data_IF_123848418720
#
_entry.id   IF_123848418720
#
_cell.length_a   1.000
_cell.length_b   1.000
_cell.length_c   1.000
_cell.angle_alpha   90.00
_cell.angle_beta   90.00
_cell.angle_gamma   90.00
#
_symmetry.space_group_name_H-M   'P 1'
#
loop_
_entity.id
_entity.type
_entity.pdbx_description
1 polymer ?
#
# COMPACT_ATOMS: atom_id res chain seq x y z
N UNK A 1 -31.99 42.00 -41.98
CA UNK A 1 -32.00 40.58 -41.29
C UNK A 1 -30.93 40.60 -40.15
N UNK A 2 -31.85 40.33 -39.23
CA UNK A 2 -31.15 40.40 -37.81
C UNK A 2 -30.25 39.09 -37.20
N UNK A 3 -28.65 39.53 -37.18
CA UNK A 3 -27.58 38.23 -36.67
C UNK A 3 -28.14 37.84 -35.52
N UNK A 4 -28.67 36.59 -35.23
CA UNK A 4 -28.94 35.46 -33.88
C UNK A 4 -27.39 35.61 -34.11
N UNK A 5 -27.21 36.58 -32.44
CA UNK A 5 -25.76 36.07 -32.14
C UNK A 5 -26.42 34.93 -30.91
N UNK A 6 -26.28 33.89 -30.98
CA UNK A 6 -26.39 32.88 -29.98
C UNK A 6 -25.19 33.33 -28.73
N UNK A 7 -26.22 33.80 -28.01
CA UNK A 7 -24.96 33.72 -26.73
C UNK A 7 -25.25 32.47 -26.10
N UNK A 8 -24.55 31.85 -25.90
CA UNK A 8 -24.32 30.61 -24.91
C UNK A 8 -23.77 30.94 -23.60
N UNK A 9 -25.15 30.49 -22.82
CA UNK A 9 -24.82 30.56 -20.91
C UNK A 9 -23.97 29.67 -20.71
N UNK A 10 -22.79 29.90 -20.04
CA UNK A 10 -22.20 29.34 -19.22
C UNK A 10 -22.47 29.04 -17.48
N UNK A 11 -22.95 27.93 -17.47
CA UNK A 11 -23.47 27.57 -16.50
C UNK A 11 -23.68 25.90 -16.87
N UNK A 12 -22.75 25.30 -15.83
CA UNK A 12 -22.70 23.40 -15.69
C UNK A 12 -22.22 23.06 -16.86
N UNK A 13 -22.87 23.21 -18.05
CA UNK A 13 -23.11 22.81 -19.62
C UNK A 13 -21.59 22.41 -20.23
N UNK A 14 -20.69 23.37 -20.02
CA UNK A 14 -19.63 23.47 -21.09
C UNK A 14 -18.43 24.17 -20.51
N UNK A 15 -17.62 23.38 -20.15
CA UNK A 15 -16.51 23.97 -19.45
C UNK A 15 -15.72 24.07 -20.90
N UNK A 16 -15.70 25.28 -20.74
CA UNK A 16 -14.23 26.04 -21.78
C UNK A 16 -13.10 25.97 -21.08
N UNK A 17 -12.00 25.22 -21.75
CA UNK A 17 -10.80 25.12 -21.24
C UNK A 17 -9.45 25.90 -22.49
N UNK A 18 -9.32 26.69 -21.99
CA UNK A 18 -7.99 27.88 -22.94
C UNK A 18 -6.75 27.40 -23.70
N UNK A 19 -6.52 26.54 -22.60
CA UNK A 19 -5.69 26.15 -22.58
C UNK A 19 -5.46 24.30 -22.10
N UNK A 20 -5.25 23.36 -22.89
CA UNK A 20 -5.17 22.04 -22.24
C UNK A 20 -3.98 21.68 -22.64
N UNK A 21 -3.09 20.59 -21.59
CA UNK A 21 -2.61 19.79 -22.34
C UNK A 21 -2.59 18.51 -22.84
N UNK A 22 -1.99 17.84 -24.05
CA UNK A 22 -2.55 16.22 -24.56
C UNK A 22 -1.36 15.85 -23.55
N UNK A 23 -1.88 14.39 -22.65
CA UNK A 23 -0.90 13.46 -21.80
C UNK A 23 -0.45 12.70 -23.47
N UNK A 24 0.73 12.68 -22.58
CA UNK A 24 1.70 11.21 -24.22
C UNK A 24 1.35 10.08 -22.92
N UNK A 25 1.61 9.27 -24.06
CA UNK A 25 2.20 7.51 -24.23
C UNK A 25 2.38 7.41 -22.76
N UNK A 26 3.11 8.00 -22.31
CA UNK A 26 4.21 7.66 -20.96
C UNK A 26 3.64 8.61 -19.52
N UNK A 27 2.43 8.48 -19.67
CA UNK A 27 1.50 9.64 -18.76
C UNK A 27 0.54 8.75 -18.31
N UNK A 28 -0.17 7.77 -19.30
CA UNK A 28 -1.30 7.08 -19.07
C UNK A 28 -1.21 5.48 -19.28
N UNK A 29 -1.49 4.67 -19.47
CA UNK A 29 -2.01 3.34 -19.71
C UNK A 29 -3.69 2.84 -19.90
N UNK A 30 -3.61 2.61 -21.21
CA UNK A 30 -4.91 1.97 -21.99
C UNK A 30 -5.38 0.75 -21.86
N UNK A 31 -6.50 0.33 -21.30
CA UNK A 31 -6.68 -1.00 -21.56
C UNK A 31 -7.62 -0.48 -22.53
N UNK A 32 -7.50 -1.46 -23.19
CA UNK A 32 -8.70 -1.37 -24.77
C UNK A 32 -9.26 -2.09 -24.97
N UNK A 33 -9.64 -3.37 -23.89
CA UNK A 33 -10.74 -4.23 -24.03
C UNK A 33 -11.95 -4.01 -22.78
N UNK A 34 -11.55 -3.46 -22.04
CA UNK A 34 -12.45 -3.32 -20.81
C UNK A 34 -12.85 -1.28 -21.01
N UNK A 35 -11.96 -0.49 -21.26
CA UNK A 35 -11.99 0.64 -21.71
C UNK A 35 -11.85 1.53 -20.77
N UNK A 36 -10.93 1.46 -19.84
CA UNK A 36 -10.45 2.42 -18.55
C UNK A 36 -8.78 3.27 -19.35
N UNK A 37 -9.34 4.09 -18.12
CA UNK A 37 -7.57 4.66 -18.58
C UNK A 37 -6.90 4.94 -17.01
N UNK A 38 -5.91 3.85 -17.02
CA UNK A 38 -5.22 4.60 -15.40
C UNK A 38 -3.96 5.57 -15.87
N UNK A 39 -3.88 6.89 -14.85
CA UNK A 39 -2.99 7.59 -14.89
C UNK A 39 -1.88 7.22 -13.88
N UNK A 40 -0.56 7.40 -14.40
CA UNK A 40 0.84 7.59 -13.37
C UNK A 40 1.10 8.56 -12.24
N UNK A 41 0.47 9.23 -12.58
CA UNK A 41 0.18 10.30 -11.91
C UNK A 41 -1.40 11.12 -11.36
N UNK A 42 -1.72 11.01 -10.31
CA UNK A 42 -2.99 11.48 -9.67
C UNK A 42 -2.95 12.90 -10.19
N UNK A 43 -4.11 13.22 -10.72
CA UNK A 43 -4.43 14.91 -11.12
C UNK A 43 -4.92 15.53 -9.88
N UNK A 44 -4.59 16.79 -9.59
CA UNK A 44 -4.72 18.23 -8.39
C UNK A 44 -6.41 18.28 -8.98
N UNK A 45 -7.04 18.23 -7.26
CA UNK A 45 -8.19 19.04 -7.39
C UNK A 45 -9.22 19.96 -8.15
N UNK A 46 -7.49 21.04 -8.61
CA UNK A 46 -8.40 21.74 -9.88
C UNK A 46 -8.35 21.40 -11.26
N UNK A 47 -7.95 20.22 -11.49
CA UNK A 47 -7.19 19.59 -12.76
C UNK A 47 -8.69 19.23 -13.49
N UNK A 48 -8.59 19.37 -14.75
CA UNK A 48 -9.99 18.82 -15.59
C UNK A 48 -8.91 17.75 -16.41
N UNK A 49 -9.69 16.22 -16.73
CA UNK A 49 -9.67 15.40 -17.15
C UNK A 49 -10.80 15.44 -18.62
N UNK A 50 -10.50 15.04 -19.98
CA UNK A 50 -10.90 14.95 -21.32
C UNK A 50 -10.57 14.14 -21.97
N UNK A 51 -10.87 13.35 -23.31
CA UNK A 51 -10.66 12.63 -23.93
C UNK A 51 -11.02 12.60 -25.21
N UNK A 52 -10.82 12.36 -26.12
CA UNK A 52 -11.68 12.02 -27.75
C UNK A 52 -10.77 10.37 -28.29
N UNK A 53 -11.68 10.00 -28.78
CA UNK A 53 -11.19 8.31 -29.13
C UNK A 53 -12.17 7.98 -30.03
N UNK A 54 -11.50 6.78 -30.82
CA UNK A 54 -12.41 6.02 -31.73
C UNK A 54 -12.13 4.32 -31.80
N UNK A 55 -12.99 3.79 -31.95
CA UNK A 55 -12.98 2.35 -31.53
C UNK A 55 -14.04 2.22 -32.39
N UNK A 56 -13.32 0.38 -32.62
CA UNK A 56 -14.59 -0.45 -34.15
C UNK A 56 -15.01 -1.30 -33.02
N UNK A 57 -16.44 -1.48 -33.00
CA UNK A 57 -17.12 -3.07 -32.40
C UNK A 57 -17.79 -3.35 -33.55
N UNK A 58 -17.67 -5.26 -33.84
CA UNK A 58 -18.77 -5.88 -34.76
C UNK A 58 -18.41 -5.14 -36.27
N UNK A 59 -17.95 -4.50 -36.42
CA UNK A 59 -17.29 -3.83 -38.21
C UNK A 59 -17.81 -2.69 -38.28
N UNK A 60 -17.83 -2.20 -37.36
CA UNK A 60 -18.62 -0.42 -37.24
C UNK A 60 -17.49 0.16 -36.01
N UNK A 61 -17.10 1.58 -37.15
CA UNK A 61 -16.32 2.38 -36.09
C UNK A 61 -17.24 3.51 -35.33
N UNK A 62 -16.81 3.86 -34.02
CA UNK A 62 -17.34 4.36 -33.69
C UNK A 62 -16.31 5.81 -32.86
N UNK A 63 -17.15 7.08 -33.09
CA UNK A 63 -16.24 7.94 -32.37
C UNK A 63 -16.71 8.69 -31.28
N UNK A 64 -15.98 9.57 -30.28
CA UNK A 64 -16.19 10.02 -29.21
C UNK A 64 -15.12 11.32 -29.01
N UNK A 65 -16.07 12.04 -29.09
CA UNK A 65 -15.17 13.61 -28.91
C UNK A 65 -14.18 14.04 -30.25
N UNK A 66 -13.88 14.73 -30.55
CA UNK A 66 -13.02 15.12 -31.54
C UNK A 66 -11.74 14.68 -31.43
N UNK A 67 -10.69 14.38 -32.55
CA UNK A 67 -9.37 14.00 -32.41
C UNK A 67 -8.94 15.56 -33.63
N UNK A 68 -7.34 15.89 -33.07
CA UNK A 68 -7.15 16.66 -33.53
C UNK A 68 -6.83 16.65 -34.76
N UNK A 69 -6.66 15.72 -35.24
CA UNK A 69 -5.80 15.29 -36.53
C UNK A 69 -7.50 15.28 -37.84
N UNK A 70 -8.61 15.48 -37.28
CA UNK A 70 -10.43 16.19 -37.79
C UNK A 70 -10.02 17.35 -38.45
N UNK A 71 -8.60 17.88 -38.41
CA UNK A 71 -8.99 19.26 -39.43
C UNK A 71 -9.62 20.73 -38.75
N UNK A 72 -9.78 20.33 -37.95
CA UNK A 72 -9.74 21.60 -36.66
C UNK A 72 -8.66 22.43 -36.25
N UNK A 73 -8.61 23.83 -36.73
CA UNK A 73 -7.63 24.48 -36.32
C UNK A 73 -8.14 25.94 -35.95
N UNK A 74 -6.93 26.39 -35.03
CA UNK A 74 -7.27 27.73 -34.23
C UNK A 74 -7.70 28.88 -34.90
N UNK A 75 -8.95 29.75 -34.66
CA UNK A 75 -9.52 29.90 -33.31
C UNK A 75 -10.39 28.66 -32.79
N UNK A 76 -10.83 27.25 -33.72
CA UNK A 76 -12.14 27.03 -32.94
C UNK A 76 -11.44 25.67 -32.41
N UNK A 77 -12.60 25.61 -31.50
CA UNK A 77 -12.37 24.19 -30.35
C UNK A 77 -12.98 23.27 -30.72
N UNK A 78 -11.98 22.03 -29.43
CA UNK A 78 -12.20 21.01 -29.46
C UNK A 78 -13.28 20.85 -28.65
N UNK A 79 -14.31 19.54 -29.13
CA UNK A 79 -15.32 18.69 -28.07
C UNK A 79 -15.09 17.71 -27.78
N UNK A 80 -14.66 17.51 -26.60
CA UNK A 80 -14.03 16.88 -25.93
C UNK A 80 -15.42 15.71 -24.99
N UNK A 81 -14.78 14.63 -24.46
CA UNK A 81 -15.59 14.05 -23.36
C UNK A 81 -15.08 14.22 -21.82
N UNK A 82 -15.58 14.83 -21.36
CA UNK A 82 -15.08 15.07 -20.01
C UNK A 82 -15.35 13.86 -18.88
N UNK A 83 -14.25 13.26 -18.42
CA UNK A 83 -14.02 12.22 -17.63
C UNK A 83 -14.06 12.82 -16.04
N UNK A 84 -13.56 13.95 -15.74
CA UNK A 84 -13.20 14.47 -14.49
C UNK A 84 -13.63 16.01 -14.45
N UNK A 85 -13.93 16.48 -14.20
CA UNK A 85 -14.36 17.60 -13.70
C UNK A 85 -13.60 18.34 -12.29
N UNK A 86 -13.38 19.70 -12.21
CA UNK A 86 -13.02 20.46 -11.37
C UNK A 86 -13.89 20.18 -9.90
N UNK A 87 -14.54 20.20 -9.84
CA UNK A 87 -15.77 19.79 -8.95
C UNK A 87 -16.12 18.57 -9.02
N UNK A 88 -15.83 17.43 -8.16
CA UNK A 88 -15.92 15.92 -8.29
C UNK A 88 -16.66 15.77 -7.03
N UNK A 89 -18.21 15.79 -7.37
CA UNK A 89 -18.95 15.55 -6.68
C UNK A 89 -20.28 13.92 -7.20
N UNK A 90 -20.24 13.55 -6.24
CA UNK A 90 -21.24 12.23 -6.48
C UNK A 90 -22.58 12.65 -7.63
N UNK A 91 -23.15 13.86 -7.47
CA UNK A 91 -24.01 14.48 -8.15
C UNK A 91 -23.90 14.12 -9.81
N UNK A 92 -22.74 14.27 -10.18
CA UNK A 92 -22.12 14.67 -11.70
C UNK A 92 -22.03 13.13 -12.15
N UNK A 93 -22.41 13.16 -13.58
CA UNK A 93 -22.21 11.63 -14.23
C UNK A 93 -20.87 11.12 -14.07
N UNK A 94 -19.71 12.42 -14.31
CA UNK A 94 -18.45 11.82 -13.99
C UNK A 94 -18.10 11.70 -13.28
N UNK A 95 -18.56 11.52 -11.90
CA UNK A 95 -18.78 10.32 -10.82
C UNK A 95 -18.36 9.28 -11.09
N UNK A 96 -19.84 8.70 -11.74
CA UNK A 96 -19.83 7.23 -12.26
C UNK A 96 -18.51 6.68 -12.94
N UNK A 97 -18.03 7.69 -14.14
CA UNK A 97 -17.00 7.17 -14.84
C UNK A 97 -15.79 6.59 -13.94
N UNK A 98 -15.13 7.49 -12.97
CA UNK A 98 -14.01 7.03 -11.97
C UNK A 98 -14.23 5.47 -11.24
N UNK A 99 -13.22 5.06 -11.57
CA UNK A 99 -13.25 3.30 -11.04
C UNK A 99 -12.54 3.45 -9.41
N UNK A 100 -13.46 2.80 -8.52
CA UNK A 100 -13.43 2.59 -7.21
C UNK A 100 -13.29 1.23 -7.11
N UNK A 101 -12.99 0.21 -7.80
CA UNK A 101 -12.94 -1.05 -7.83
C UNK A 101 -11.00 -1.56 -7.83
N UNK A 102 -10.31 -0.63 -8.09
CA UNK A 102 -8.36 -0.85 -7.75
C UNK A 102 -7.98 -0.83 -6.50
N UNK A 103 -7.42 -1.06 -5.82
CA UNK A 103 -6.60 -1.17 -4.66
C UNK A 103 -4.92 -1.27 -4.93
N UNK A 104 -4.26 -0.56 -4.62
CA UNK A 104 -2.56 -0.41 -4.43
C UNK A 104 -1.93 -1.15 -3.37
N UNK A 105 -1.48 -2.42 -3.48
CA UNK A 105 -1.11 -3.31 -2.55
C UNK A 105 0.30 -2.05 -1.83
N UNK A 106 0.66 -1.52 -2.55
CA UNK A 106 2.50 -0.61 -2.68
C UNK A 106 3.52 -1.69 -3.09
N UNK A 107 3.09 -2.47 -3.89
CA UNK A 107 4.00 -3.57 -4.69
C UNK A 107 4.91 -2.72 -5.94
N UNK A 108 5.58 -3.75 -6.10
CA UNK A 108 5.94 -3.77 -7.57
C UNK A 108 6.67 -4.96 -7.68
N UNK A 109 6.81 -4.98 -9.39
CA UNK A 109 6.74 -5.55 -9.53
C UNK A 109 6.35 -7.75 -9.03
N UNK A 110 5.22 -7.54 -9.04
CA UNK A 110 4.26 -8.29 -8.09
C UNK A 110 4.51 -10.07 -9.02
N UNK A 111 5.89 -11.30 -8.12
CA UNK A 111 5.42 -12.44 -8.44
C UNK A 111 4.45 -13.21 -8.34
N UNK A 112 3.35 -13.79 -9.47
CA UNK A 112 2.77 -14.75 -9.29
C UNK A 112 2.89 -15.62 -8.03
N UNK A 113 4.14 -16.24 -8.25
CA UNK A 113 4.48 -17.15 -7.15
C UNK A 113 4.52 -17.13 -5.66
N UNK A 114 3.89 -17.66 -5.03
CA UNK A 114 3.37 -17.20 -3.16
C UNK A 114 2.54 -16.47 -3.32
N UNK A 115 1.74 -15.81 -4.18
CA UNK A 115 0.82 -15.14 -4.07
C UNK A 115 -0.50 -15.00 -3.05
N UNK A 116 -0.35 -14.86 -2.33
CA UNK A 116 -2.21 -14.90 -1.47
C UNK A 116 -2.86 -13.30 -1.16
N UNK A 117 -3.67 -13.35 -1.62
CA UNK A 117 -5.05 -12.13 -1.42
C UNK A 117 -6.08 -12.61 -0.72
N UNK A 118 -6.15 -11.94 0.23
CA UNK A 118 -7.78 -12.27 1.17
C UNK A 118 -8.43 -10.86 1.26
N UNK A 119 -9.55 -11.27 1.22
CA UNK A 119 -10.51 -10.10 1.69
C UNK A 119 -10.65 -10.36 2.88
N UNK A 120 -11.06 -9.68 3.63
CA UNK A 120 -11.54 -10.09 5.42
C UNK A 120 -12.45 -9.53 5.81
N UNK A 121 -13.37 -9.61 6.21
CA UNK A 121 -14.35 -8.38 7.50
C UNK A 121 -13.98 -8.56 9.11
N UNK A 122 -14.28 -7.59 9.13
CA UNK A 122 -13.64 -6.88 10.93
C UNK A 122 -15.31 -7.53 11.36
N UNK A 123 -15.15 -8.32 12.12
CA UNK A 123 -16.50 -8.71 12.76
C UNK A 123 -16.70 -7.99 14.09
N UNK A 124 -16.88 -7.47 14.52
CA UNK A 124 -17.24 -6.60 16.07
C UNK A 124 -17.94 -7.52 17.01
N UNK A 125 -18.33 -8.53 16.74
CA UNK A 125 -18.42 -9.80 17.80
C UNK A 125 -17.53 -10.50 18.55
N UNK A 126 -16.87 -11.18 17.48
CA UNK A 126 -15.48 -11.24 18.25
C UNK A 126 -14.01 -10.35 18.11
N UNK A 127 -14.34 -9.52 17.34
CA UNK A 127 -12.74 -8.80 17.39
C UNK A 127 -12.12 -8.98 16.24
N UNK A 128 -12.17 -10.68 15.78
CA UNK A 128 -11.42 -10.80 14.55
C UNK A 128 -11.80 -10.61 13.21
N UNK A 129 -10.63 -10.49 11.98
CA UNK A 129 -10.81 -10.18 10.94
C UNK A 129 -11.31 -11.59 10.64
N UNK A 130 -12.11 -11.68 9.57
CA UNK A 130 -12.64 -13.27 8.90
C UNK A 130 -12.67 -13.12 7.61
N UNK A 131 -12.86 -14.07 6.86
CA UNK A 131 -12.91 -14.14 5.64
C UNK A 131 -14.28 -14.12 5.00
N UNK A 132 -15.14 -14.42 5.71
CA UNK A 132 -16.57 -14.77 5.30
C UNK A 132 -17.45 -13.32 6.06
N UNK A 133 -18.60 -13.48 5.54
CA UNK A 133 -19.99 -12.92 6.49
C UNK A 133 -20.81 -13.94 6.81
N UNK A 134 -21.10 -13.69 8.67
CA UNK A 134 -21.10 -14.37 9.39
C UNK A 134 -22.58 -15.02 8.81
N UNK A 135 -23.45 -13.62 8.57
CA UNK A 135 -25.13 -14.37 8.35
C UNK A 135 -24.74 -15.24 7.17
N UNK A 136 -23.75 -15.56 6.55
CA UNK A 136 -23.98 -16.07 5.33
C UNK A 136 -23.75 -17.46 5.80
N UNK A 137 -24.97 -18.70 5.65
CA UNK A 137 -24.88 -20.26 5.79
C UNK A 137 -24.03 -21.00 4.90
N UNK A 138 -23.27 -20.49 3.92
CA UNK A 138 -22.55 -21.07 3.59
C UNK A 138 -21.26 -20.82 4.18
N UNK A 139 -21.14 -19.79 4.50
CA UNK A 139 -19.91 -18.88 4.92
C UNK A 139 -18.75 -19.29 4.10
N UNK A 140 -19.22 -18.85 2.75
CA UNK A 140 -18.23 -18.42 1.75
C UNK A 140 -16.57 -17.56 1.45
N UNK A 141 -15.93 -17.74 1.24
CA UNK A 141 -14.86 -16.77 1.02
C UNK A 141 -15.15 -15.47 0.79
N UNK A 142 -14.91 -14.23 0.99
CA UNK A 142 -15.14 -13.10 0.03
C UNK A 142 -14.30 -13.24 -0.72
N UNK A 143 -13.50 -13.53 -1.51
CA UNK A 143 -12.92 -13.16 -2.59
C UNK A 143 -13.79 -14.13 -3.46
N UNK A 144 -14.27 -15.29 -3.45
CA UNK A 144 -15.25 -15.98 -4.42
C UNK A 144 -16.47 -15.08 -4.25
N UNK A 145 -16.85 -14.90 -3.12
CA UNK A 145 -18.14 -13.89 -2.52
C UNK A 145 -18.30 -12.61 -3.63
N UNK A 146 -17.13 -11.65 -3.82
CA UNK A 146 -16.42 -10.94 -4.57
C UNK A 146 -15.88 -10.89 -5.63
N UNK A 147 -16.35 -12.41 -6.50
CA UNK A 147 -15.54 -12.66 -7.99
C UNK A 147 -14.52 -12.69 -8.29
N UNK A 148 -13.81 -12.89 -7.32
CA UNK A 148 -11.91 -12.83 -7.28
C UNK A 148 -11.21 -14.39 -7.38
N UNK A 149 -12.20 -14.98 -7.78
CA UNK A 149 -11.88 -17.00 -7.57
C UNK A 149 -12.82 -17.32 -8.02
N UNK A 150 -12.53 -17.85 -9.44
CA UNK A 150 -13.67 -18.45 -10.31
C UNK A 150 -12.87 -19.41 -11.21
N UNK A 151 -11.34 -19.19 -11.25
CA UNK A 151 -10.75 -20.35 -11.66
C UNK A 151 -9.73 -21.12 -11.03
N UNK A 152 -9.36 -22.36 -11.51
CA UNK A 152 -8.51 -23.08 -10.24
C UNK A 152 -7.21 -22.49 -11.04
N UNK A 153 -6.12 -23.47 -10.61
CA UNK A 153 -4.38 -23.32 -10.80
C UNK A 153 -4.31 -24.45 -12.53
N UNK A 154 -5.52 -24.56 -12.56
CA UNK A 154 -5.23 -25.04 -14.28
C UNK A 154 -6.23 -24.45 -15.25
N UNK A 155 -6.30 -23.03 -14.69
CA UNK A 155 -7.52 -21.81 -15.47
C UNK A 155 -8.62 -22.56 -16.04
N UNK A 156 -9.11 -23.79 -15.50
CA UNK A 156 -10.99 -24.67 -15.70
C UNK A 156 -11.25 -23.26 -15.03
N UNK A 157 -12.85 -23.25 -15.52
CA UNK A 157 -14.18 -22.53 -14.61
C UNK A 157 -14.56 -23.03 -13.50
N UNK A 158 -13.70 -23.30 -12.39
CA UNK A 158 -14.05 -23.99 -11.23
C UNK A 158 -13.23 -23.04 -10.27
N UNK A 159 -13.70 -22.41 -9.28
CA UNK A 159 -13.04 -21.90 -8.54
C UNK A 159 -12.43 -22.96 -7.08
N UNK A 160 -11.05 -22.22 -6.66
CA UNK A 160 -10.35 -22.85 -6.08
C UNK A 160 -9.97 -22.94 -4.57
N UNK A 161 -10.16 -21.61 -4.10
CA UNK A 161 -10.40 -21.00 -2.50
C UNK A 161 -8.80 -19.69 -2.80
N UNK A 162 -8.02 -19.46 -4.01
CA UNK A 162 -7.41 -18.96 -4.23
C UNK A 162 -7.44 -17.22 -5.19
N UNK A 163 -7.07 -16.44 -4.63
CA UNK A 163 -6.92 -15.70 -5.62
C UNK A 163 -6.90 -15.68 -7.38
N UNK A 164 -7.36 -15.47 -8.15
CA UNK A 164 -7.35 -15.58 -9.60
C UNK A 164 -5.80 -14.78 -10.25
N UNK A 165 -5.24 -15.06 -10.46
CA UNK A 165 -3.80 -14.06 -10.48
C UNK A 165 -3.70 -14.11 -11.99
N UNK A 166 -4.31 -12.80 -12.77
CA UNK A 166 -4.54 -12.77 -14.29
C UNK A 166 -3.78 -11.28 -14.46
N UNK A 167 -3.00 -11.08 -15.34
CA UNK A 167 -2.38 -10.07 -15.59
C UNK A 167 -2.65 -9.44 -16.48
N UNK A 168 -3.05 -7.75 -15.96
CA UNK A 168 -4.08 -6.84 -16.66
C UNK A 168 -5.59 -7.23 -16.60
N UNK A 169 -6.18 -8.12 -15.67
CA UNK A 169 -7.54 -8.36 -15.42
C UNK A 169 -7.78 -8.03 -14.63
N UNK A 170 -7.02 -9.48 -13.38
CA UNK A 170 -7.14 -9.06 -11.40
C UNK A 170 -6.13 -8.42 -10.97
N UNK A 171 -4.65 -8.16 -11.43
CA UNK A 171 -3.54 -7.58 -11.09
C UNK A 171 -2.69 -6.72 -12.35
N UNK A 172 -2.34 -5.39 -11.47
CA UNK A 172 -1.32 -5.50 -12.21
C UNK A 172 -0.04 -5.35 -11.70
N UNK A 173 0.89 -6.19 -12.23
CA UNK A 173 2.40 -6.75 -11.65
C UNK A 173 3.10 -5.61 -11.45
N UNK A 174 3.75 -4.60 -12.55
CA UNK A 174 4.52 -3.83 -12.41
C UNK A 174 4.34 -2.73 -11.08
N UNK A 175 2.93 -2.35 -10.83
CA UNK A 175 2.78 -1.24 -9.93
C UNK A 175 1.91 -1.96 -8.54
N UNK A 176 1.73 -3.22 -8.34
CA UNK A 176 0.84 -3.89 -7.54
C UNK A 176 -0.58 -2.94 -7.60
N UNK A 177 -1.21 -3.18 -8.59
CA UNK A 177 -2.38 -2.68 -8.47
C UNK A 177 -3.60 -4.01 -8.53
N UNK A 178 -4.42 -4.14 -7.83
CA UNK A 178 -5.11 -5.12 -7.62
C UNK A 178 -6.75 -4.45 -8.47
N UNK A 179 -7.62 -5.24 -9.21
CA UNK A 179 -8.48 -5.31 -9.80
C UNK A 179 -9.87 -5.87 -9.34
N UNK A 180 -10.41 -5.56 -8.84
CA UNK A 180 -11.84 -6.23 -8.78
C UNK A 180 -12.67 -6.50 -9.94
N UNK A 181 -12.93 -7.35 -10.44
CA UNK A 181 -14.00 -7.78 -11.86
C UNK A 181 -15.58 -6.85 -11.99
N UNK A 182 -15.66 -6.08 -10.82
CA UNK A 182 -16.95 -5.40 -10.75
C UNK A 182 -16.63 -4.03 -10.39
N UNK A 183 -17.64 -3.19 -10.54
CA UNK A 183 -17.62 -1.83 -10.33
C UNK A 183 -17.85 -1.43 -9.13
N UNK A 184 -18.62 -2.19 -8.53
CA UNK A 184 -18.71 -2.45 -6.77
C UNK A 184 -19.01 -3.28 -6.06
N UNK A 185 -17.50 -3.92 -5.96
CA UNK A 185 -17.34 -5.23 -4.95
C UNK A 185 -18.05 -5.05 -3.91
N UNK A 186 -17.68 -4.22 -2.94
CA UNK A 186 -18.20 -3.97 -1.69
C UNK A 186 -19.83 -3.21 -1.38
N UNK A 187 -19.84 -2.89 -2.36
CA UNK A 187 -21.42 -2.14 -2.53
C UNK A 187 -22.49 -2.96 -3.47
N UNK A 188 -22.89 -2.77 -4.89
CA UNK A 188 -24.03 -3.67 -5.18
C UNK A 188 -23.72 -5.29 -5.35
N UNK A 189 -22.18 -5.77 -5.75
CA UNK A 189 -21.69 -7.42 -5.59
C UNK A 189 -22.18 -7.54 -4.26
N UNK A 190 -21.56 -7.28 -3.13
CA UNK A 190 -21.48 -8.11 -2.03
C UNK A 190 -23.15 -7.82 -1.67
N UNK A 191 -24.23 -6.97 -2.23
CA UNK A 191 -25.32 -7.04 -1.66
C UNK A 191 -25.99 -8.02 -2.55
N UNK A 192 -26.20 -8.60 -3.88
CA UNK A 192 -26.61 -9.23 -4.86
C UNK A 192 -26.67 -10.88 -4.35
N UNK A 193 -25.35 -11.09 -4.00
CA UNK A 193 -24.01 -12.07 -3.44
C UNK A 193 -25.03 -12.66 -1.98
N UNK A 194 -25.06 -11.90 -1.12
CA UNK A 194 -26.17 -12.09 0.21
C UNK A 194 -27.59 -12.03 -0.35
N UNK A 195 -28.20 -11.61 -1.34
CA UNK A 195 -29.18 -11.71 -1.70
C UNK A 195 -30.03 -12.59 -2.09
N UNK A 196 -28.96 -13.68 -3.07
CA UNK A 196 -28.62 -14.96 -3.74
C UNK A 196 -28.70 -15.90 -2.68
N UNK A 197 -28.11 -15.40 -1.53
CA UNK A 197 -28.11 -16.92 0.16
C UNK A 197 -29.04 -16.26 0.68
N UNK A 198 -30.16 -15.86 0.77
CA UNK A 198 -31.33 -15.62 1.32
C UNK A 198 -31.15 -14.60 2.53
N UNK A 199 -30.17 -14.03 2.14
CA UNK A 199 -29.93 -13.06 3.71
C UNK A 199 -30.94 -11.89 3.56
N UNK A 200 -31.22 -11.39 4.82
CA UNK A 200 -32.38 -10.69 4.65
C UNK A 200 -31.96 -8.92 4.19
N UNK A 201 -32.95 -8.05 3.82
CA UNK A 201 -32.74 -6.63 3.71
C UNK A 201 -32.11 -5.44 4.62
N UNK A 202 -32.44 -6.50 6.35
CA UNK A 202 -31.62 -5.49 6.92
C UNK A 202 -30.80 -6.00 7.71
N UNK A 203 -30.56 -7.40 7.51
CA UNK A 203 -28.89 -7.26 7.67
C UNK A 203 -27.88 -7.07 6.53
N UNK A 204 -28.05 -7.63 5.49
CA UNK A 204 -27.07 -6.85 4.62
C UNK A 204 -26.67 -5.92 4.47
N UNK A 205 -27.80 -4.56 4.78
CA UNK A 205 -27.53 -3.10 5.17
C UNK A 205 -25.91 -2.55 6.03
N UNK A 206 -25.91 -4.08 6.86
CA UNK A 206 -24.62 -3.97 7.50
C UNK A 206 -23.41 -4.23 6.97
N UNK A 207 -23.40 -4.71 5.76
CA UNK A 207 -22.31 -5.21 5.30
C UNK A 207 -21.96 -4.47 4.19
N UNK A 208 -23.28 -3.72 3.38
CA UNK A 208 -22.96 -3.59 2.03
C UNK A 208 -22.77 -1.47 2.26
N UNK A 209 -21.31 -1.70 1.82
CA UNK A 209 -20.61 -0.41 1.92
C UNK A 209 -20.80 0.44 0.77
N UNK A 210 -22.13 0.98 0.37
CA UNK A 210 -22.84 1.99 -0.85
C UNK A 210 -21.45 3.06 -0.70
N UNK A 211 -21.48 3.59 0.24
CA UNK A 211 -21.39 5.00 0.93
C UNK A 211 -19.39 4.73 -0.01
N UNK A 212 -18.66 3.97 -0.34
CA UNK A 212 -17.50 3.94 -0.62
C UNK A 212 -17.99 4.02 -2.29
N UNK A 213 -18.76 3.85 -3.02
CA UNK A 213 -19.46 4.51 -4.33
C UNK A 213 -19.98 5.80 -4.31
N UNK A 214 -20.73 6.00 -3.49
CA UNK A 214 -21.58 7.18 -3.86
C UNK A 214 -21.64 8.24 -3.69
N UNK A 215 -20.48 8.65 -2.36
CA UNK A 215 -19.97 9.11 -1.67
C UNK A 215 -18.63 9.87 -1.50
N UNK A 216 -18.18 10.56 -1.50
CA UNK A 216 -17.19 11.03 -1.69
C UNK A 216 -15.70 10.80 0.03
N UNK A 217 -14.74 10.07 -0.45
CA UNK A 217 -13.75 9.60 0.55
C UNK A 217 -13.83 9.93 1.64
N UNK A 218 -13.95 11.11 2.62
CA UNK A 218 -14.24 11.92 3.51
C UNK A 218 -15.37 11.30 4.32
N UNK A 219 -16.78 11.09 3.87
CA UNK A 219 -17.78 10.73 3.73
C UNK A 219 -17.49 9.05 4.02
N UNK A 220 -17.09 8.69 3.55
CA UNK A 220 -17.16 7.32 3.37
C UNK A 220 -16.24 6.89 4.57
N UNK A 221 -15.46 7.64 4.82
CA UNK A 221 -14.40 7.13 5.87
C UNK A 221 -15.06 6.96 6.94
N UNK A 222 -15.79 8.42 7.04
CA UNK A 222 -16.44 8.64 8.56
C UNK A 222 -17.82 7.83 8.70
N UNK A 223 -18.20 6.64 7.72
CA UNK A 223 -18.86 5.22 8.02
C UNK A 223 -18.35 4.40 8.64
N UNK A 224 -18.03 4.42 9.77
CA UNK A 224 -17.11 3.51 10.83
C UNK A 224 -17.94 1.80 10.85
N UNK A 225 -19.27 2.12 10.60
CA UNK A 225 -19.97 0.54 10.56
C UNK A 225 -19.96 -0.08 9.66
N UNK A 226 -19.45 0.52 8.51
CA UNK A 226 -19.42 -0.32 6.89
C UNK A 226 -17.85 -0.33 6.27
N UNK A 227 -16.83 0.43 7.05
CA UNK A 227 -15.75 0.59 6.73
C UNK A 227 -14.79 -0.49 7.43
N UNK A 228 -15.13 -1.79 7.39
CA UNK A 228 -14.96 -3.00 8.03
C UNK A 228 -14.20 -3.72 6.92
N UNK A 229 -13.89 -3.97 5.99
CA UNK A 229 -13.05 -4.47 4.97
C UNK A 229 -11.85 -4.16 5.14
N UNK A 230 -11.04 -5.27 4.94
CA UNK A 230 -10.10 -5.25 4.85
C UNK A 230 -9.19 -6.04 3.37
N UNK A 231 -7.87 -5.77 2.92
CA UNK A 231 -7.16 -6.42 2.13
C UNK A 231 -6.11 -6.98 2.75
N UNK A 232 -6.24 -8.15 2.51
CA UNK A 232 -4.35 -8.63 3.72
C UNK A 232 -3.91 -9.74 2.52
N UNK A 233 -2.55 -10.50 2.71
CA UNK A 233 -2.17 -10.85 1.49
C UNK A 233 -0.77 -11.37 2.18
N UNK A 234 0.35 -12.09 0.98
CA UNK A 234 1.40 -12.10 1.03
C UNK A 234 1.94 -11.86 -0.45
N UNK A 235 3.04 -11.63 -0.93
CA UNK A 235 3.37 -11.18 -2.22
C UNK A 235 4.66 -11.28 -1.81
N UNK A 236 5.69 -11.82 -2.92
CA UNK A 236 6.97 -11.27 -3.41
C UNK A 236 7.54 -10.43 -4.06
N UNK A 237 8.32 -9.84 -4.39
CA UNK A 237 8.96 -9.30 -5.57
C UNK A 237 9.43 -10.26 -6.93
N UNK A 238 9.64 -10.18 -8.33
CA UNK A 238 10.14 -11.33 -9.31
C UNK A 238 11.99 -11.36 -8.89
N UNK A 239 12.37 -10.21 -8.72
CA UNK A 239 14.02 -10.31 -8.23
C UNK A 239 13.98 -11.51 -7.09
N UNK A 240 14.24 -13.06 -7.17
CA UNK A 240 14.88 -13.81 -6.63
C UNK A 240 15.32 -13.85 -6.06
N UNK A 241 17.06 -13.58 -6.64
CA UNK A 241 17.92 -13.33 -5.85
C UNK A 241 18.36 -12.43 -4.66
N UNK A 242 17.71 -11.13 -5.37
CA UNK A 242 18.14 -9.83 -4.24
C UNK A 242 17.08 -8.76 -3.65
N UNK A 243 16.94 -9.00 -2.46
CA UNK A 243 16.37 -8.39 -1.74
C UNK A 243 16.62 -7.13 -1.41
N UNK A 244 15.98 -5.76 -1.50
CA UNK A 244 16.40 -4.56 -1.16
C UNK A 244 16.27 -4.44 0.53
N UNK A 245 17.00 -3.85 1.27
CA UNK A 245 16.82 -3.44 2.78
C UNK A 245 16.02 -2.19 2.98
N UNK A 246 15.49 -1.35 1.83
CA UNK A 246 14.86 -0.02 1.80
C UNK A 246 15.71 0.87 2.99
N UNK A 247 17.08 0.49 3.00
CA UNK A 247 17.84 1.57 4.14
C UNK A 247 19.33 1.51 2.93
N UNK A 248 19.27 3.12 2.79
CA UNK A 248 20.63 3.34 2.03
C UNK A 248 21.24 3.72 2.69
N UNK A 249 22.92 3.46 2.81
CA UNK A 249 23.70 3.37 3.43
C UNK A 249 23.82 2.84 4.60
N UNK A 250 23.98 1.47 5.16
CA UNK A 250 23.41 0.22 5.52
C UNK A 250 25.27 0.38 6.47
N UNK A 251 25.21 -0.20 7.42
CA UNK A 251 26.81 0.03 8.26
C UNK A 251 27.12 -1.15 8.24
N UNK A 252 28.54 -1.64 8.11
CA UNK A 252 28.91 -2.63 7.51
C UNK A 252 28.93 -3.25 8.82
N UNK A 253 28.63 -5.19 8.54
CA UNK A 253 28.55 -6.29 9.37
C UNK A 253 26.99 -5.77 10.28
N UNK A 254 26.28 -5.25 10.10
CA UNK A 254 25.00 -4.79 11.02
C UNK A 254 24.12 -5.74 10.48
N UNK A 255 24.14 -5.91 8.79
CA UNK A 255 23.06 -7.29 8.61
C UNK A 255 23.39 -8.65 9.12
N UNK A 256 22.22 -8.89 9.55
CA UNK A 256 22.34 -10.40 9.93
C UNK A 256 21.08 -11.17 9.26
N UNK A 257 21.28 -12.09 8.24
CA UNK A 257 20.38 -12.74 7.44
C UNK A 257 19.97 -13.93 7.96
N UNK A 258 19.20 -14.96 8.18
CA UNK A 258 18.82 -16.13 9.11
C UNK A 258 17.70 -16.95 8.21
N UNK A 259 18.02 -18.04 8.03
CA UNK A 259 17.20 -18.72 6.91
C UNK A 259 16.33 -19.83 8.26
N UNK A 260 15.44 -20.40 8.26
CA UNK A 260 14.68 -21.24 8.95
C UNK A 260 15.37 -21.60 10.48
N UNK A 261 15.71 -20.34 11.17
CA UNK A 261 16.48 -19.70 12.46
C UNK A 261 18.07 -20.07 12.63
N UNK A 262 18.57 -20.82 11.22
CA UNK A 262 19.67 -20.63 11.00
C UNK A 262 20.66 -18.97 10.60
N UNK A 263 21.58 -18.80 11.47
CA UNK A 263 22.38 -17.77 11.09
C UNK A 263 22.82 -17.85 9.73
N UNK A 264 22.75 -17.02 8.85
CA UNK A 264 23.79 -17.08 7.58
C UNK A 264 25.39 -16.61 7.76
N UNK A 265 26.07 -16.94 6.91
CA UNK A 265 27.44 -16.78 6.86
C UNK A 265 27.49 -15.90 5.53
N UNK A 266 27.64 -14.17 5.75
CA UNK A 266 28.24 -13.30 4.59
C UNK A 266 29.22 -13.45 3.84
N UNK A 267 29.22 -13.35 2.70
CA UNK A 267 30.30 -13.95 1.45
C UNK A 267 30.36 -15.29 1.29
N UNK A 268 29.34 -16.49 2.09
CA UNK A 268 29.16 -17.80 1.99
C UNK A 268 27.86 -17.25 1.16
N UNK A 269 26.98 -17.62 2.05
CA UNK A 269 25.32 -18.19 2.43
C UNK A 269 24.45 -16.70 0.79
N UNK A 270 25.04 -15.85 0.87
CA UNK A 270 24.90 -14.29 0.68
C UNK A 270 25.73 -12.83 0.80
N UNK A 271 25.97 -12.37 0.24
CA UNK A 271 26.31 -10.82 0.04
C UNK A 271 25.83 -9.70 -0.04
N UNK A 272 26.25 -8.41 0.63
CA UNK A 272 25.39 -7.27 1.07
C UNK A 272 26.04 -5.88 0.48
N UNK A 273 25.42 -5.03 -0.70
CA UNK A 273 25.71 -4.29 -1.09
C UNK A 273 24.92 -3.12 0.19
N UNK A 274 26.30 -2.69 1.08
CA UNK A 274 26.06 -2.07 2.20
C UNK A 274 25.77 -0.34 1.03
N UNK A 275 26.10 0.07 0.50
CA UNK A 275 26.01 1.25 -0.12
C UNK A 275 24.27 1.40 -0.82
N UNK A 276 23.90 0.42 -1.66
CA UNK A 276 22.79 0.55 -2.33
C UNK A 276 21.25 -0.02 -1.10
N UNK A 277 22.23 -0.51 -0.01
CA UNK A 277 21.38 -1.60 0.68
C UNK A 277 20.38 -2.79 0.32
N UNK A 278 21.16 -3.65 -0.41
CA UNK A 278 20.90 -5.03 -0.93
C UNK A 278 21.41 -5.55 -0.12
N UNK A 279 20.66 -7.15 -0.32
CA UNK A 279 20.99 -8.31 0.17
C UNK A 279 21.13 -9.37 -1.02
N UNK A 280 21.98 -10.18 -1.54
CA UNK A 280 22.32 -10.97 -2.53
C UNK A 280 22.45 -12.32 -1.93
N UNK A 281 21.26 -13.26 -2.13
CA UNK A 281 21.20 -14.65 -1.81
C UNK A 281 22.44 -15.42 -2.97
N UNK A 282 23.42 -16.02 -2.57
CA UNK A 282 24.32 -16.84 -3.63
C UNK A 282 24.08 -18.10 -2.82
N UNK A 283 23.79 -18.90 -1.98
CA UNK A 283 23.17 -20.81 -1.72
C UNK A 283 21.81 -20.45 -2.23
N UNK A 284 21.82 -21.45 -3.84
CA UNK A 284 21.42 -22.01 -4.42
C UNK A 284 20.46 -22.70 -3.56
N UNK A 285 20.80 -23.42 -2.92
CA UNK A 285 20.12 -24.25 -2.15
C UNK A 285 19.39 -23.98 -0.89
N UNK A 286 19.27 -22.66 -0.62
CA UNK A 286 18.55 -22.15 0.07
C UNK A 286 17.41 -20.84 -0.77
N UNK A 287 17.74 -20.61 -2.01
CA UNK A 287 16.45 -20.77 -2.75
C UNK A 287 15.91 -21.30 -3.21
N UNK A 288 16.16 -22.36 -3.59
CA UNK A 288 15.50 -23.53 -3.80
C UNK A 288 14.33 -24.43 -2.92
N UNK A 289 14.72 -24.01 -1.71
CA UNK A 289 13.89 -25.02 -0.61
C UNK A 289 12.82 -23.91 -0.41
N UNK A 290 12.58 -22.83 -0.78
CA UNK A 290 11.12 -21.94 -0.22
C UNK A 290 11.44 -21.52 1.26
N UNK A 291 13.37 -22.04 1.59
CA UNK A 291 12.72 -21.53 3.35
C UNK A 291 12.69 -20.09 3.79
N UNK A 292 11.89 -19.38 4.51
CA UNK A 292 11.70 -17.69 4.75
C UNK A 292 13.04 -17.32 5.27
N UNK A 293 13.46 -16.17 4.16
CA UNK A 293 14.91 -15.74 4.86
C UNK A 293 14.22 -14.26 5.85
N UNK A 294 14.80 -14.28 6.83
CA UNK A 294 15.13 -12.94 7.67
C UNK A 294 15.82 -12.09 7.52
N UNK A 295 15.42 -10.52 7.56
CA UNK A 295 16.88 -10.26 7.46
C UNK A 295 16.82 -9.06 8.90
N UNK A 296 17.69 -8.83 9.33
CA UNK A 296 18.15 -7.91 10.43
C UNK A 296 18.81 -6.82 10.16
N UNK A 297 18.90 -5.48 10.29
CA UNK A 297 19.93 -4.65 10.08
C UNK A 297 19.83 -3.81 11.26
N UNK A 298 21.12 -2.72 11.33
CA UNK A 298 21.22 -2.24 12.05
C UNK A 298 21.11 -0.83 11.19
N UNK A 299 19.83 0.69 11.58
CA UNK A 299 20.23 1.35 10.29
C UNK A 299 20.90 2.84 11.37
N UNK A 300 21.30 3.48 10.47
CA UNK A 300 22.28 4.92 11.09
C UNK A 300 21.02 5.57 10.72
N UNK A 301 19.89 5.54 10.38
CA UNK A 301 18.95 6.85 9.96
C UNK A 301 18.90 8.13 10.69
N UNK A 302 19.53 9.02 9.97
CA UNK A 302 19.81 10.55 10.85
C UNK A 302 18.52 11.19 11.45
N UNK A 303 16.90 10.33 11.07
CA UNK A 303 16.03 10.80 11.56
C UNK A 303 15.28 10.74 13.05
N UNK A 304 16.08 10.21 13.73
CA UNK A 304 15.97 9.80 14.70
C UNK A 304 15.94 10.84 15.87
N UNK A 305 15.07 11.22 15.98
CA UNK A 305 14.76 12.86 16.56
C UNK A 305 15.32 12.55 18.37
N UNK A 306 15.14 11.14 18.95
CA UNK A 306 15.24 11.11 20.35
C UNK A 306 16.22 10.46 20.51
N UNK A 307 16.88 10.93 21.82
CA UNK A 307 18.33 10.71 22.16
C UNK A 307 18.19 9.08 22.78
N UNK A 308 18.75 8.58 22.05
CA UNK A 308 19.27 6.76 22.69
C UNK A 308 20.24 6.77 23.47
N UNK A 309 20.59 6.26 24.80
CA UNK A 309 21.77 5.94 25.47
C UNK A 309 21.66 4.36 26.03
N UNK A 310 22.67 3.64 25.38
CA UNK A 310 23.26 2.82 25.28
C UNK A 310 24.35 1.93 26.22
N UNK A 311 24.25 2.00 27.68
CA UNK A 311 25.38 1.29 29.07
C UNK A 311 25.26 0.22 29.29
N UNK A 312 26.71 -0.31 28.96
CA UNK A 312 26.49 -1.42 29.83
C UNK A 312 28.41 -2.34 29.63
N UNK A 313 28.15 -3.32 30.40
CA UNK A 313 29.05 -4.13 29.92
C UNK A 313 29.43 -5.86 29.62
N UNK A 314 30.18 -6.33 29.14
CA UNK A 314 30.32 -8.07 29.00
C UNK A 314 32.05 -8.15 29.37
N UNK A 315 31.44 -9.07 30.50
CA UNK A 315 32.59 -9.80 31.05
C UNK A 315 32.89 -11.17 30.41
N UNK A 316 34.02 -11.67 29.89
CA UNK A 316 34.59 -13.67 29.69
C UNK A 316 35.32 -13.84 30.45
N UNK A 317 35.38 -15.20 30.81
CA UNK A 317 36.29 -16.37 31.75
C UNK A 317 36.19 -16.86 31.34
N UNK A 318 37.87 -17.42 30.62
CA UNK A 318 38.29 -18.44 30.04
C UNK A 318 38.52 -19.27 31.05
N UNK A 319 37.91 -20.70 31.52
CA UNK A 319 38.60 -21.46 32.62
C UNK A 319 39.45 -22.24 31.81
N UNK A 320 39.46 -22.25 30.30
CA UNK A 320 40.54 -23.18 29.83
C UNK A 320 40.49 -23.01 28.28
N UNK A 321 41.57 -23.49 27.58
CA UNK A 321 41.63 -23.04 25.89
C UNK A 321 40.04 -23.56 25.47
N UNK A 322 39.30 -24.53 26.00
CA UNK A 322 37.98 -25.15 25.48
C UNK A 322 37.03 -24.59 26.01
N UNK A 323 37.11 -23.42 27.18
CA UNK A 323 35.46 -23.41 27.64
C UNK A 323 35.88 -22.09 28.44
N UNK A 324 34.41 -21.08 27.75
CA UNK A 324 34.33 -19.71 28.39
C UNK A 324 32.99 -19.69 28.72
N UNK A 325 32.97 -18.50 29.46
CA UNK A 325 31.74 -18.33 29.85
C UNK A 325 31.61 -17.19 29.80
N UNK A 326 30.75 -16.09 29.65
CA UNK A 326 30.60 -14.68 29.53
C UNK A 326 29.61 -14.08 30.16
N UNK A 327 29.09 -13.37 30.61
CA UNK A 327 27.88 -12.11 31.62
C UNK A 327 27.81 -10.82 31.06
N UNK A 328 26.90 -10.63 30.70
CA UNK A 328 26.54 -9.39 30.05
C UNK A 328 25.46 -8.81 30.39
N UNK A 329 25.58 -7.54 30.47
CA UNK A 329 24.78 -6.32 31.32
C UNK A 329 24.77 -5.04 30.55
N UNK A 330 23.34 -4.68 29.64
CA UNK A 330 23.33 -3.68 28.80
C UNK A 330 21.88 -2.70 29.45
N UNK A 331 21.93 -1.63 29.46
CA UNK A 331 20.70 -0.71 30.17
C UNK A 331 20.63 0.21 28.61
N UNK A 332 19.50 0.30 27.65
CA UNK A 332 18.72 0.69 26.93
C UNK A 332 17.78 1.82 27.62
N UNK A 333 18.29 3.12 27.68
CA UNK A 333 16.97 4.09 27.89
C UNK A 333 16.79 5.56 26.88
N UNK A 334 15.69 5.46 26.29
CA UNK A 334 15.49 6.79 25.55
C UNK A 334 15.04 7.93 25.95
N UNK A 335 14.94 8.94 25.78
CA UNK A 335 14.51 10.29 25.96
C UNK A 335 13.59 11.02 24.96
N UNK A 336 12.64 11.11 25.78
CA UNK A 336 11.98 12.01 24.69
C UNK A 336 12.01 13.42 24.67
N UNK A 337 11.60 14.23 23.64
CA UNK A 337 11.69 15.59 22.97
C UNK A 337 10.98 16.45 24.16
N UNK A 338 9.75 15.68 24.41
CA UNK A 338 8.13 15.92 25.12
C UNK A 338 7.89 15.59 25.74
N UNK A 339 7.47 15.69 27.13
CA UNK A 339 7.10 14.96 28.20
C UNK A 339 5.68 14.37 27.50
N UNK A 340 4.90 15.17 26.96
CA UNK A 340 3.75 14.06 26.17
C UNK A 340 3.79 13.45 24.93
N UNK A 341 3.62 12.07 25.51
CA UNK A 341 4.53 11.10 24.14
C UNK A 341 2.95 10.62 23.54
N UNK A 342 3.01 10.57 22.60
CA UNK A 342 1.77 9.53 21.52
C UNK A 342 1.75 8.15 21.80
N UNK A 343 0.50 7.33 22.04
CA UNK A 343 0.90 5.77 21.68
C UNK A 343 1.72 5.43 20.37
N UNK A 344 2.45 4.69 20.65
CA UNK A 344 3.38 4.13 19.63
C UNK A 344 5.08 4.75 19.80
N UNK A 345 5.06 5.66 20.18
CA UNK A 345 6.04 6.86 20.38
C UNK A 345 7.00 6.50 21.74
N UNK A 346 6.55 5.94 22.50
CA UNK A 346 6.46 5.57 23.71
C UNK A 346 8.07 5.48 24.29
N UNK A 347 9.13 6.01 24.74
CA UNK A 347 10.38 6.02 25.11
C UNK A 347 10.53 4.76 25.66
N UNK A 348 11.45 4.10 25.22
CA UNK A 348 11.54 2.65 26.38
C UNK A 348 12.69 2.66 27.34
N UNK A 349 13.54 2.10 28.66
CA UNK A 349 13.58 2.17 29.36
C UNK A 349 14.43 0.98 29.77
N UNK A 350 14.90 0.13 29.04
CA UNK A 350 15.16 -1.35 29.03
C UNK A 350 16.47 -1.67 29.88
N UNK A 351 16.45 -2.89 30.65
CA UNK A 351 17.80 -2.98 31.03
C UNK A 351 17.98 -5.03 30.62
N UNK A 352 18.97 -5.52 29.68
CA UNK A 352 19.12 -7.16 29.30
C UNK A 352 20.31 -7.27 30.27
N UNK A 353 20.08 -8.80 30.98
CA UNK A 353 21.14 -9.14 31.70
C UNK A 353 21.47 -10.76 31.08
N UNK A 354 22.23 -11.44 30.70
CA UNK A 354 22.27 -12.18 30.46
C UNK A 354 23.64 -13.16 30.88
N UNK A 355 23.47 -14.06 30.66
CA UNK A 355 24.97 -15.76 30.34
C UNK A 355 24.99 -15.96 29.13
N UNK A 356 26.00 -16.53 29.10
CA UNK A 356 26.48 -17.11 27.54
C UNK A 356 27.77 -17.87 28.06
N UNK A 357 27.70 -19.15 27.60
CA UNK A 357 28.99 -20.51 27.50
C UNK A 357 29.14 -21.22 26.56
N UNK A 358 30.50 -21.16 25.65
CA UNK A 358 30.56 -22.09 24.62
C UNK A 358 31.83 -22.80 25.38
N UNK A 359 31.53 -24.56 24.83
CA UNK A 359 32.40 -25.01 25.27
C UNK A 359 33.09 -25.91 23.79
N UNK A 360 34.28 -26.16 23.55
CA UNK A 360 34.61 -26.61 21.68
C UNK A 360 35.70 -27.70 22.61
N UNK A 361 35.64 -28.84 22.03
CA UNK A 361 36.66 -29.98 21.77
C UNK A 361 37.04 -30.57 20.46
N UNK A 362 37.82 -31.64 19.94
CA UNK A 362 37.95 -31.87 18.84
C UNK A 362 37.78 -33.21 19.67
N UNK A 363 37.14 -34.12 18.62
CA UNK A 363 36.30 -35.50 18.38
C UNK A 363 37.28 -36.55 17.16
N UNK A 364 38.13 -37.18 18.19
CA UNK A 364 38.96 -38.16 17.00
C UNK A 364 37.75 -39.42 16.49
N UNK A 365 36.43 -39.68 17.92
CA UNK A 365 35.71 -40.60 17.24
C UNK A 365 34.98 -40.27 16.16
N UNK A 366 34.11 -38.74 15.73
CA UNK A 366 34.11 -38.58 14.47
C UNK A 366 34.88 -38.76 13.61
N UNK A 367 35.98 -38.48 13.77
CA UNK A 367 37.17 -37.83 12.62
C UNK A 367 37.49 -39.45 12.26
N UNK A 368 37.73 -40.70 12.82
CA UNK A 368 38.10 -42.00 12.67
C UNK A 368 36.69 -42.25 12.29
N UNK A 369 35.34 -41.83 12.64
CA UNK A 369 34.03 -42.38 11.79
C UNK A 369 34.00 -42.04 10.10
N UNK A 370 34.68 -40.85 9.98
CA UNK A 370 34.63 -40.46 8.94
C UNK A 370 35.56 -40.77 7.97
N UNK A 371 36.40 -41.19 8.44
CA UNK A 371 37.91 -41.98 7.57
C UNK A 371 37.47 -43.55 7.08
N UNK A 372 36.31 -44.29 7.98
CA UNK A 372 36.22 -45.42 7.61
C UNK A 372 34.92 -45.70 6.33
N UNK A 373 34.61 -44.27 6.35
CA UNK A 373 33.73 -44.06 4.64
C UNK A 373 34.99 -44.51 3.71
N UNK A 374 34.59 -46.08 2.80
CA UNK A 374 35.71 -45.55 1.57
C UNK A 374 35.04 -45.25 0.73
N UNK A 375 36.72 -44.21 0.10
CA UNK A 375 36.98 -43.24 -0.83
C UNK A 375 37.01 -42.12 0.07
N UNK A 376 37.26 -41.99 1.37
CA UNK A 376 37.51 -40.36 1.83
C UNK A 376 38.67 -40.74 3.14
N UNK A 377 39.35 -39.62 3.31
CA UNK A 377 40.55 -39.87 3.86
C UNK A 377 40.67 -38.20 4.48
N UNK A 378 40.44 -38.38 5.68
CA UNK A 378 39.99 -36.59 7.12
C UNK A 378 41.57 -36.65 7.20
N UNK A 379 42.22 -35.41 6.78
CA UNK A 379 43.34 -34.84 7.56
C UNK A 379 43.37 -33.93 8.57
N UNK A 380 41.88 -33.21 8.57
CA UNK A 380 41.93 -32.07 9.55
C UNK A 380 40.81 -33.24 10.88
N UNK A 381 41.32 -32.87 12.10
CA UNK A 381 40.31 -32.83 13.25
C UNK A 381 39.01 -32.99 13.35
N UNK A 382 37.89 -33.65 12.95
CA UNK A 382 36.77 -32.99 13.42
C UNK A 382 36.32 -32.53 14.95
N UNK A 383 35.54 -31.18 15.25
CA UNK A 383 35.14 -30.26 16.18
C UNK A 383 33.59 -30.39 16.41
N UNK A 384 33.97 -30.87 18.00
CA UNK A 384 32.19 -30.38 18.51
C UNK A 384 32.46 -29.10 19.28
N UNK A 385 31.23 -28.52 18.94
CA UNK A 385 31.14 -26.91 19.63
C UNK A 385 29.51 -27.16 20.37
N UNK A 386 29.77 -26.85 21.65
CA UNK A 386 28.32 -26.55 22.27
C UNK A 386 28.15 -24.99 22.71
N UNK A 387 27.07 -24.46 22.42
CA UNK A 387 26.70 -22.97 22.57
C UNK A 387 25.76 -22.78 23.66
N UNK A 388 25.38 -22.47 24.38
CA UNK A 388 24.56 -21.77 25.14
C UNK A 388 24.14 -20.32 25.84
N UNK A 389 22.97 -19.66 25.34
CA UNK A 389 23.19 -18.68 26.02
C UNK A 389 21.70 -18.37 26.51
N UNK A 390 21.75 -17.35 28.13
CA UNK A 390 20.28 -16.93 28.67
C UNK A 390 20.41 -15.12 28.32
N UNK A 391 19.35 -14.83 27.91
CA UNK A 391 18.87 -13.25 28.41
C UNK A 391 17.75 -13.35 29.06
N UNK A 392 17.85 -12.36 29.47
CA UNK A 392 16.30 -11.58 30.17
C UNK A 392 16.30 -10.06 30.12
N UNK A 393 15.06 -9.88 29.69
CA UNK A 393 14.76 -8.31 29.33
C UNK A 393 14.08 -8.20 30.72
N UNK A 394 14.35 -6.83 31.02
CA UNK A 394 13.45 -5.91 31.99
C UNK A 394 12.94 -4.84 31.71
N UNK A 395 11.92 -5.07 31.00
CA UNK A 395 11.07 -3.44 30.52
C UNK A 395 11.15 -2.41 31.42
N UNK A 396 11.61 -1.34 30.95
CA UNK A 396 11.03 0.03 31.55
C UNK A 396 10.96 1.20 30.67
N UNK A 397 10.12 2.71 31.34
CA UNK A 397 9.98 3.63 30.67
C UNK A 397 10.60 4.80 30.98
N UNK A 398 10.71 5.62 30.53
CA UNK A 398 11.72 6.90 30.88
C UNK A 398 11.31 7.75 31.89
N UNK A 399 11.83 7.96 32.92
CA UNK A 399 11.91 8.88 34.20
C UNK A 399 11.41 10.49 33.21
N UNK A 400 11.76 10.39 32.30
CA UNK A 400 11.45 11.64 31.49
C UNK A 400 10.02 11.77 31.54
N UNK A 401 8.99 10.90 31.20
CA UNK A 401 7.58 10.72 31.50
C UNK A 401 6.86 10.54 33.04
N UNK A 402 6.28 10.99 33.02
CA UNK A 402 5.21 11.38 34.36
C UNK A 402 5.77 9.80 34.66
N UNK A 403 5.54 9.83 36.20
CA UNK A 403 5.81 8.70 37.17
C UNK A 403 4.88 7.55 36.86
N UNK A 404 3.93 7.60 36.26
CA UNK A 404 2.93 6.30 36.30
C UNK A 404 3.21 5.70 34.30
N UNK A 405 4.16 6.41 33.81
CA UNK A 405 4.68 6.45 32.48
C UNK A 405 3.28 6.37 31.46
N UNK A 406 2.82 7.47 31.37
CA UNK A 406 1.51 8.07 30.32
C UNK A 406 1.89 8.09 29.14
N UNK A 407 1.39 7.46 28.05
CA UNK A 407 0.94 7.39 26.86
C UNK A 407 -0.56 8.51 26.40
N UNK A 408 -0.35 9.63 25.41
CA UNK A 408 -1.68 9.96 24.81
C UNK A 408 -2.47 8.96 23.62
N UNK A 409 -3.36 8.83 23.93
CA UNK A 409 -3.82 8.04 22.41
C UNK A 409 -4.41 9.61 21.34
N UNK A 410 -4.98 10.64 21.81
CA UNK A 410 -5.20 11.66 21.46
C UNK A 410 -4.46 12.69 22.09
N UNK A 411 -4.10 13.94 21.91
CA UNK A 411 -3.78 15.30 22.68
C UNK A 411 -4.55 16.57 22.15
N UNK A 412 -4.92 16.02 21.17
CA UNK A 412 -5.95 17.27 20.20
C UNK A 412 -4.81 18.72 19.40
N UNK A 413 -3.62 18.03 19.95
CA UNK A 413 -2.64 19.80 19.58
C UNK A 413 -2.82 19.85 18.28
N UNK A 414 -3.27 18.76 16.99
CA UNK A 414 -3.27 18.61 15.68
C UNK A 414 -5.05 18.93 14.86
N UNK A 415 -5.77 19.04 16.09
CA UNK A 415 -7.21 18.79 16.05
C UNK A 415 -7.89 20.11 15.32
N UNK A 416 -6.80 21.42 15.07
CA UNK A 416 -7.08 22.92 14.64
C UNK A 416 -5.64 22.70 13.29
N UNK A 417 -6.07 23.29 12.25
CA UNK A 417 -5.57 23.58 10.15
C UNK A 417 -5.66 24.64 10.70
N UNK A 418 -4.89 26.34 10.83
CA UNK A 418 -4.90 27.19 10.73
C UNK A 418 -4.57 27.70 9.33
N UNK A 419 -5.57 28.00 8.15
CA UNK A 419 -4.90 28.52 6.69
C UNK A 419 -5.11 30.15 6.91
N UNK A 420 -3.94 30.33 6.32
CA UNK A 420 -3.57 31.83 5.95
C UNK A 420 -4.58 32.33 5.27
N UNK A 421 -5.26 33.44 5.22
CA UNK A 421 -6.02 34.24 4.34
C UNK A 421 -5.33 35.51 3.86
N UNK A 422 -4.54 36.16 4.90
CA UNK A 422 -4.20 37.11 4.40
C UNK A 422 -3.10 37.90 3.64
N UNK A 423 -2.45 37.46 3.01
CA UNK A 423 -1.51 37.32 1.80
C UNK A 423 -2.15 38.54 0.80
N UNK A 424 -1.68 39.46 1.22
CA UNK A 424 -2.31 40.20 0.34
C UNK A 424 -2.03 40.31 -1.32
N UNK A 425 -1.07 39.76 -1.90
CA UNK A 425 -0.95 39.81 -3.55
C UNK A 425 -1.81 38.53 -4.07
N UNK A 426 -2.54 37.66 -3.05
CA UNK A 426 -3.57 36.54 -3.08
C UNK A 426 -4.58 37.27 -3.68
N UNK A 427 -5.10 37.96 -3.15
CA UNK A 427 -6.49 39.02 -3.28
C UNK A 427 -6.64 39.60 -4.72
N UNK A 428 -7.52 39.33 -5.33
CA UNK A 428 -7.93 40.16 -6.62
C UNK A 428 -9.56 40.52 -6.02
N UNK A 429 -9.81 41.87 -7.43
CA UNK A 429 -10.93 42.62 -7.19
C UNK A 429 -11.92 41.41 -8.01
N UNK A 430 -13.08 40.98 -6.65
CA UNK A 430 -14.08 40.63 -6.97
C UNK A 430 -15.36 40.98 -7.93
N UNK A 431 -16.26 39.84 -8.73
CA UNK A 431 -17.18 40.04 -9.64
C UNK A 431 -18.28 40.49 -8.62
N UNK A 432 -19.18 41.22 -9.71
CA UNK A 432 -20.36 41.96 -8.89
C UNK A 432 -21.32 41.16 -7.97
N UNK A 433 -21.42 40.92 -6.83
CA UNK A 433 -21.93 39.99 -6.17
C UNK A 433 -23.35 39.68 -6.17
N UNK A 434 -24.34 38.19 -6.22
CA UNK A 434 -25.58 38.01 -6.99
C UNK A 434 -25.88 38.44 -5.60
N UNK A 435 -27.95 38.86 -5.96
CA UNK A 435 -28.96 38.40 -4.83
C UNK A 435 -29.32 39.96 -4.39
N UNK A 436 -28.11 40.62 -4.98
CA UNK A 436 -28.29 41.92 -4.12
C UNK A 436 -28.97 43.44 -5.14
N UNK A 437 -30.11 42.81 -5.90
CA UNK A 437 -30.42 43.42 -6.99
C UNK A 437 -31.03 45.19 -6.73
N UNK A 438 -31.25 45.35 -5.55
CA UNK A 438 -31.46 46.85 -5.12
C UNK A 438 -30.46 47.44 -5.26
N UNK A 439 -29.21 47.04 -5.04
CA UNK A 439 -27.64 47.78 -5.48
C UNK A 439 -27.12 47.97 -6.80
N UNK A 440 -27.41 46.16 -7.29
CA UNK A 440 -26.36 46.03 -8.49
C UNK A 440 -27.52 45.03 -9.58
N UNK A 441 -28.84 45.78 -9.82
CA UNK A 441 -29.45 45.39 -11.20
C UNK A 441 -28.77 44.78 -12.44
N UNK A 442 -28.89 43.50 -12.06
CA UNK A 442 -28.74 42.18 -13.01
C UNK A 442 -27.74 41.95 -13.72
N UNK A 443 -27.28 40.58 -14.35
CA UNK A 443 -28.07 39.89 -14.52
C UNK A 443 -28.14 38.47 -14.53
N UNK A 444 -29.54 37.32 -13.65
CA UNK A 444 -29.38 36.30 -13.04
C UNK A 444 -28.94 35.08 -14.48
N UNK A 445 -27.77 34.10 -14.23
CA UNK A 445 -27.69 33.14 -15.41
C UNK A 445 -27.67 31.79 -14.27
N UNK A 446 -28.73 31.47 -14.68
CA UNK A 446 -29.63 29.79 -14.04
C UNK A 446 -28.35 28.64 -15.24
N UNK A 447 -28.53 27.49 -14.52
CA UNK A 447 -28.61 26.25 -14.71
C UNK A 447 -27.45 25.27 -16.18
N UNK A 448 -27.40 24.13 -15.44
CA UNK A 448 -26.71 22.60 -15.81
C UNK A 448 -26.46 22.16 -17.26
N UNK A 449 -25.82 21.31 -17.21
CA UNK A 449 -25.28 20.06 -18.25
C UNK A 449 -23.89 19.63 -18.29
N UNK A 450 -23.21 18.90 -19.35
CA UNK A 450 -21.74 18.01 -19.09
C UNK A 450 -21.13 17.84 -20.36
N UNK A 451 -20.69 18.76 -21.08
CA UNK A 451 -19.41 18.65 -21.87
C UNK A 451 -18.48 19.66 -21.72
N UNK A 452 -17.33 19.46 -22.34
CA UNK A 452 -15.90 20.61 -22.11
C UNK A 452 -15.54 20.98 -23.75
N UNK A 453 -15.00 22.18 -23.94
CA UNK A 453 -14.90 22.72 -25.39
C UNK A 453 -13.59 23.28 -25.04
N UNK A 454 -12.49 23.05 -25.71
CA UNK A 454 -10.83 22.91 -25.67
C UNK A 454 -10.91 24.42 -26.62
N UNK A 455 -10.01 25.47 -26.29
CA UNK A 455 -9.81 25.99 -27.67
C UNK A 455 -8.39 25.87 -27.79
N UNK A 456 -8.49 25.59 -29.10
CA UNK A 456 -7.18 25.60 -30.11
C UNK A 456 -5.82 26.94 -29.65
N UNK A 457 -5.00 26.98 -29.22
CA UNK A 457 -4.05 28.37 -29.65
C UNK A 457 -3.29 27.84 -30.83
#
# INVERSE_FOLDING_TARGET
MPRFQAGILFGSGLRKVENARRLTEREFTLNEKLGYISLNTSLNSDEILAVAYEYTYNGKTFRVGELSTSGITSPQALVLKLIKATNLTPKLPTWKLMMKNVYAIGAYQVSPDDFELHVLYQDDKTGNAINYIPEDKDKQILIRALKLDKINSQQDPSPDGVFDFIEGITINQSNGRIFFPTLEPFGKTLNEYLKGKGVDTLVRKKYVFRELYDSTQTKAQLEAERNKFKIAGRYQSSSSSEISLNAPNVPQGSVVVTAGGMKLTENIDYTVDYMLGRVKIINQGLLESGTPIKISLESNSLFNIQTKTLVGTHLDYRFNDNFIIGGTVLHLSERPLTQKVNIGDEPISNTIWGVNGTYTTESQLLTSLIDKLPFLQTKEPSTITFEGEFAHLIPGHSKAIKKAGTSYIDDFEGSETSYEMKSYPAWSLASTPQGQSDMFPKPILQTTCDMVIIGLN
#
